data_IF_391375457208
#
_entry.id   IF_391375457208
#
_cell.length_a   1.000
_cell.length_b   1.000
_cell.length_c   1.000
_cell.angle_alpha   90.00
_cell.angle_beta   90.00
_cell.angle_gamma   90.00
#
_symmetry.space_group_name_H-M   'P 1'
#
loop_
_entity.id
_entity.type
_entity.pdbx_description
1 polymer ?
#
# COMPACT_ATOMS: atom_id res chain seq x y z
N UNK A 1 -34.31 -31.64 -68.93
CA UNK A 1 -33.22 -31.44 -67.93
C UNK A 1 -32.88 -30.43 -66.61
N UNK A 2 -33.05 -30.36 -65.68
CA UNK A 2 -33.08 -29.62 -64.32
C UNK A 2 -31.46 -29.00 -64.26
N UNK A 3 -31.10 -28.25 -64.61
CA UNK A 3 -30.19 -27.94 -63.89
C UNK A 3 -29.96 -27.70 -62.25
N UNK A 4 -29.30 -28.35 -61.32
CA UNK A 4 -29.45 -27.99 -59.96
C UNK A 4 -28.62 -26.69 -59.80
N UNK A 5 -28.20 -25.38 -59.07
CA UNK A 5 -27.29 -24.76 -59.14
C UNK A 5 -27.34 -25.12 -57.75
N UNK A 6 -25.74 -25.43 -57.32
CA UNK A 6 -25.44 -25.54 -55.45
C UNK A 6 -24.98 -24.59 -55.53
N UNK A 7 -25.92 -23.65 -54.43
CA UNK A 7 -25.04 -22.57 -53.38
C UNK A 7 -24.19 -22.70 -52.31
N UNK A 8 -23.18 -22.46 -52.36
CA UNK A 8 -22.22 -22.79 -51.53
C UNK A 8 -22.40 -21.05 -50.74
N UNK A 9 -22.48 -21.42 -49.42
CA UNK A 9 -22.43 -20.33 -48.45
C UNK A 9 -21.40 -20.37 -47.99
N UNK A 10 -20.22 -19.42 -48.31
CA UNK A 10 -18.85 -19.52 -47.41
C UNK A 10 -19.40 -18.84 -45.95
N UNK A 11 -19.48 -19.63 -44.86
CA UNK A 11 -19.33 -18.52 -43.71
C UNK A 11 -17.65 -18.23 -43.39
N UNK A 12 -17.72 -16.57 -43.35
CA UNK A 12 -16.56 -16.25 -43.17
C UNK A 12 -16.40 -15.90 -41.50
N UNK A 13 -15.74 -17.42 -40.94
CA UNK A 13 -15.74 -16.89 -39.04
C UNK A 13 -14.49 -15.48 -38.99
N UNK A 14 -15.17 -14.35 -38.93
CA UNK A 14 -14.12 -13.47 -38.44
C UNK A 14 -13.57 -13.90 -37.05
N UNK A 15 -12.58 -14.18 -36.48
CA UNK A 15 -11.92 -14.43 -35.79
C UNK A 15 -11.70 -12.43 -35.20
N UNK A 16 -12.34 -12.47 -34.12
CA UNK A 16 -12.16 -11.35 -33.54
C UNK A 16 -10.93 -11.69 -32.25
N UNK A 17 -9.72 -11.17 -32.67
CA UNK A 17 -8.38 -11.30 -31.75
C UNK A 17 -8.89 -10.33 -30.48
N UNK A 18 -9.22 -10.53 -29.44
CA UNK A 18 -9.27 -9.95 -27.99
C UNK A 18 -8.05 -10.07 -27.68
N UNK A 19 -7.23 -9.03 -28.25
CA UNK A 19 -6.17 -8.86 -27.64
C UNK A 19 -6.26 -8.43 -25.51
N UNK A 20 -5.92 -9.66 -25.43
CA UNK A 20 -5.68 -9.55 -23.43
C UNK A 20 -4.59 -8.91 -22.73
N UNK A 21 -4.75 -7.81 -23.04
CA UNK A 21 -3.33 -6.82 -23.01
C UNK A 21 -3.88 -7.10 -20.89
N UNK A 22 -2.56 -7.88 -20.72
CA UNK A 22 -2.09 -8.27 -19.15
C UNK A 22 -1.47 -6.89 -18.80
N UNK A 23 -2.06 -6.77 -17.46
CA UNK A 23 -1.47 -5.39 -17.12
C UNK A 23 -0.31 -6.11 -16.21
N UNK A 24 0.59 -5.23 -16.34
CA UNK A 24 1.82 -5.35 -15.44
C UNK A 24 2.00 -5.02 -13.99
N UNK A 25 1.45 -5.71 -13.52
CA UNK A 25 1.42 -5.66 -11.29
C UNK A 25 2.90 -5.94 -11.16
N UNK A 26 3.22 -4.49 -10.16
CA UNK A 26 4.08 -4.87 -9.55
C UNK A 26 3.49 -4.28 -7.86
N UNK A 27 4.53 -4.72 -6.82
CA UNK A 27 3.98 -4.60 -5.53
C UNK A 27 5.14 -3.83 -4.77
N UNK A 28 4.58 -2.98 -3.61
CA UNK A 28 5.10 -2.35 -2.91
C UNK A 28 4.69 -2.19 -1.58
N UNK A 29 5.49 -2.10 -0.33
CA UNK A 29 5.50 -2.92 0.86
C UNK A 29 5.94 -0.84 1.76
N UNK A 30 4.56 -0.73 2.87
CA UNK A 30 4.97 0.49 3.51
C UNK A 30 4.37 0.33 4.99
N UNK A 31 4.71 0.33 5.89
CA UNK A 31 4.25 0.90 7.00
C UNK A 31 3.74 2.30 7.95
N UNK A 32 2.81 2.66 8.15
CA UNK A 32 2.03 3.94 8.19
C UNK A 32 1.56 4.24 9.17
N UNK A 33 1.90 3.46 10.69
CA UNK A 33 0.69 3.61 11.53
C UNK A 33 -0.20 2.49 11.26
N UNK A 34 -1.42 2.60 11.89
CA UNK A 34 -2.78 1.35 11.77
C UNK A 34 -2.83 1.70 9.98
N UNK A 35 -2.74 0.29 9.76
CA UNK A 35 -3.20 -0.32 8.44
C UNK A 35 -4.36 0.21 7.83
N UNK A 36 -5.47 0.12 8.41
CA UNK A 36 -6.54 0.68 7.96
C UNK A 36 -6.65 1.99 7.36
N UNK A 37 -6.12 2.74 7.90
CA UNK A 37 -6.01 4.26 7.57
C UNK A 37 -4.66 3.84 6.32
N UNK A 38 -3.69 3.29 6.88
CA UNK A 38 -3.22 2.96 4.95
C UNK A 38 -3.21 2.55 3.71
N UNK A 39 -4.34 1.46 4.21
CA UNK A 39 -5.22 0.58 3.15
C UNK A 39 -6.31 1.87 2.50
N UNK A 40 -6.84 2.34 3.14
CA UNK A 40 -7.98 3.40 2.83
C UNK A 40 -7.29 4.72 2.13
N UNK A 41 -6.28 5.10 2.24
CA UNK A 41 -5.11 6.25 1.54
C UNK A 41 -5.00 5.33 0.36
N UNK A 42 -4.32 4.56 0.24
CA UNK A 42 -3.85 3.91 -0.98
C UNK A 42 -4.71 3.49 -1.96
N UNK A 43 -5.60 2.64 -1.64
CA UNK A 43 -6.86 1.94 -2.37
C UNK A 43 -7.75 3.41 -3.63
N UNK A 44 -7.64 4.03 -2.68
CA UNK A 44 -8.30 5.40 -3.97
C UNK A 44 -6.81 6.24 -4.53
N UNK A 45 -5.87 6.08 -4.49
CA UNK A 45 -4.84 6.39 -5.80
C UNK A 45 -5.06 5.45 -7.00
N UNK A 46 -4.87 6.04 -7.71
CA UNK A 46 -4.87 6.23 -9.45
C UNK A 46 -4.10 4.98 -9.51
N UNK A 47 -3.71 3.85 -10.20
CA UNK A 47 -3.28 2.60 -10.64
C UNK A 47 -2.59 1.59 -9.24
N UNK A 48 -3.79 1.72 -8.26
CA UNK A 48 -3.67 0.95 -7.38
C UNK A 48 -4.67 -0.06 -7.75
N UNK A 49 -4.39 -1.30 -7.48
CA UNK A 49 -5.20 -2.17 -8.14
C UNK A 49 -6.33 -3.12 -6.26
N UNK A 50 -5.18 -3.05 -5.84
CA UNK A 50 -5.74 -3.84 -4.82
C UNK A 50 -4.25 -3.18 -3.28
N UNK A 51 -5.18 -3.20 -1.87
CA UNK A 51 -3.90 -2.83 -0.65
C UNK A 51 -4.39 -4.17 0.22
N UNK A 52 -3.58 -5.24 0.56
CA UNK A 52 -3.62 -5.57 1.52
C UNK A 52 -3.18 -5.26 3.18
N UNK A 53 -3.42 -5.41 4.37
CA UNK A 53 -3.42 -5.13 5.40
C UNK A 53 -2.38 -6.34 5.95
N UNK A 54 -1.34 -5.96 6.65
CA UNK A 54 -0.45 -7.58 6.96
C UNK A 54 0.68 -6.84 8.05
N UNK A 55 1.69 -7.85 8.03
CA UNK A 55 2.72 -7.56 8.78
C UNK A 55 3.77 -7.73 8.19
N UNK A 56 5.12 -6.98 8.13
CA UNK A 56 6.61 -7.24 7.86
C UNK A 56 7.42 -6.57 8.63
N UNK A 57 8.90 -6.85 8.36
CA UNK A 57 10.10 -6.55 9.11
C UNK A 57 10.29 -6.65 10.34
N UNK A 58 9.27 -8.33 10.71
CA UNK A 58 9.55 -8.40 11.90
C UNK A 58 10.51 -9.84 11.92
N UNK A 59 10.63 -10.85 12.72
CA UNK A 59 11.30 -12.40 13.18
C UNK A 59 10.21 -13.02 13.42
N UNK A 60 9.28 -13.14 13.72
CA UNK A 60 8.27 -13.81 14.34
C UNK A 60 7.39 -14.67 13.34
N UNK A 61 7.13 -15.94 12.65
CA UNK A 61 6.90 -16.64 11.88
C UNK A 61 5.57 -16.49 11.97
N UNK A 62 4.64 -15.92 10.89
CA UNK A 62 3.09 -16.29 10.69
C UNK A 62 2.03 -15.42 12.10
N UNK A 63 2.68 -14.28 12.22
CA UNK A 63 2.47 -13.50 13.50
C UNK A 63 0.89 -13.09 13.62
N UNK A 64 0.08 -13.28 14.53
CA UNK A 64 -1.01 -12.78 14.95
C UNK A 64 -1.24 -11.21 15.76
N UNK A 65 -2.32 -10.76 14.78
CA UNK A 65 -2.39 -9.20 15.35
C UNK A 65 -2.42 -8.73 16.90
N UNK A 66 -2.66 -9.97 17.68
CA UNK A 66 -2.06 -9.84 18.92
C UNK A 66 -0.50 -9.75 19.66
N UNK A 67 -0.25 -10.41 18.82
CA UNK A 67 1.48 -10.82 18.50
C UNK A 67 2.18 -9.55 18.63
N UNK A 68 1.87 -9.08 17.25
CA UNK A 68 2.48 -7.88 17.07
C UNK A 68 2.25 -6.47 17.68
N UNK A 69 1.20 -6.50 18.25
CA UNK A 69 0.34 -4.83 18.92
C UNK A 69 1.18 -5.44 20.30
N UNK A 70 0.71 -6.33 20.84
CA UNK A 70 1.41 -6.35 22.42
C UNK A 70 2.46 -7.06 22.63
N UNK A 71 3.13 -7.68 21.05
CA UNK A 71 4.26 -8.93 21.80
C UNK A 71 5.72 -8.21 21.49
N UNK A 72 6.46 -8.91 21.38
CA UNK A 72 7.77 -8.38 21.03
C UNK A 72 8.25 -9.25 19.49
N UNK A 73 7.14 -9.21 18.40
CA UNK A 73 7.47 -9.53 17.17
C UNK A 73 8.59 -8.87 16.08
N UNK A 74 8.86 -7.76 16.41
CA UNK A 74 9.59 -6.54 15.58
C UNK A 74 9.29 -6.57 14.22
N UNK A 75 7.58 -7.05 13.96
CA UNK A 75 7.30 -6.46 12.91
C UNK A 75 6.22 -5.13 13.07
N UNK A 76 6.21 -4.49 11.56
CA UNK A 76 5.33 -3.50 11.73
C UNK A 76 3.92 -3.35 11.09
N UNK A 77 2.69 -3.18 11.09
CA UNK A 77 1.41 -2.68 10.51
C UNK A 77 1.87 -2.37 9.21
N UNK A 78 1.65 -3.57 8.33
CA UNK A 78 2.34 -3.07 6.86
C UNK A 78 1.15 -3.38 5.68
N UNK A 79 1.48 -2.57 4.89
CA UNK A 79 0.13 -3.05 3.55
C UNK A 79 1.30 -3.20 2.41
N UNK A 80 0.66 -4.17 1.75
CA UNK A 80 1.01 -4.66 0.75
C UNK A 80 0.17 -4.26 -0.46
N UNK A 81 0.94 -3.18 -1.32
CA UNK A 81 0.43 -2.53 -2.28
C UNK A 81 0.23 -3.26 -3.91
N UNK A 82 -0.37 -3.75 -4.33
CA UNK A 82 -0.55 -4.53 -6.11
C UNK A 82 -0.81 -2.98 -6.76
N UNK A 83 0.00 -2.73 -7.82
CA UNK A 83 0.03 -1.99 -8.52
C UNK A 83 -0.02 -1.39 -10.29
N UNK A 84 -0.37 -1.34 -10.75
CA UNK A 84 -0.82 -1.22 -12.67
C UNK A 84 0.91 -0.20 -13.09
N UNK A 85 1.84 -0.82 -13.05
CA UNK A 85 3.07 -0.04 -13.60
C UNK A 85 3.15 1.16 -14.66
N UNK A 86 2.06 0.28 -15.69
CA UNK A 86 1.35 1.86 -16.68
C UNK A 86 0.48 2.87 -16.21
N UNK A 87 0.08 2.68 -14.96
CA UNK A 87 -0.80 4.15 -14.61
C UNK A 87 0.06 4.75 -13.37
N UNK A 88 0.73 3.71 -12.27
CA UNK A 88 1.76 4.85 -11.28
C UNK A 88 3.04 3.63 -11.34
N UNK A 89 3.72 4.84 -9.66
CA UNK A 89 4.99 3.62 -10.05
C UNK A 89 5.27 4.04 -8.66
N UNK A 90 6.70 3.26 -8.15
CA UNK A 90 6.91 3.44 -6.85
C UNK A 90 7.53 4.56 -6.29
N UNK A 91 7.57 5.46 -7.58
CA UNK A 91 8.12 6.74 -6.76
C UNK A 91 7.00 7.92 -6.30
N UNK A 92 5.65 7.57 -6.89
CA UNK A 92 4.26 8.07 -6.57
C UNK A 92 3.65 7.61 -5.55
N UNK A 93 3.86 6.32 -5.36
CA UNK A 93 3.65 5.51 -3.95
C UNK A 93 4.52 6.18 -3.07
N UNK A 94 5.25 5.83 -3.27
CA UNK A 94 6.26 6.58 -2.13
C UNK A 94 5.90 8.39 -1.57
N UNK A 95 5.80 9.12 -2.82
CA UNK A 95 5.58 10.36 -2.32
C UNK A 95 4.07 10.34 -2.04
N UNK A 96 3.21 9.57 -2.44
CA UNK A 96 1.82 9.32 -1.32
C UNK A 96 1.89 8.69 0.16
N UNK A 97 2.85 8.01 0.54
CA UNK A 97 3.45 7.58 1.35
C UNK A 97 4.11 8.81 2.62
N UNK A 98 4.62 9.32 2.13
CA UNK A 98 4.86 10.41 2.90
C UNK A 98 3.81 10.99 3.02
N UNK A 99 3.24 12.13 2.93
CA UNK A 99 1.55 12.54 2.70
C UNK A 99 0.82 12.03 3.87
N UNK A 100 0.87 11.08 4.29
CA UNK A 100 0.34 9.88 4.70
C UNK A 100 0.49 10.02 5.90
N UNK A 101 1.90 10.08 6.50
CA UNK A 101 2.47 9.92 7.79
C UNK A 101 2.94 11.02 8.32
N UNK A 102 3.17 11.15 9.86
CA UNK A 102 4.08 12.14 10.14
C UNK A 102 5.55 11.17 10.66
N UNK A 103 6.29 11.84 9.45
CA UNK A 103 7.40 11.59 9.52
C UNK A 103 8.56 11.65 10.65
N UNK A 104 8.03 12.21 11.47
CA UNK A 104 9.18 12.60 12.63
C UNK A 104 8.34 12.45 13.76
N UNK A 105 7.44 11.43 13.93
CA UNK A 105 7.57 10.65 15.05
C UNK A 105 7.84 9.18 15.28
N UNK A 106 8.95 9.03 16.21
CA UNK A 106 9.20 8.17 16.41
C UNK A 106 8.99 6.59 17.14
N UNK A 107 7.86 7.27 17.83
CA UNK A 107 7.09 6.58 19.01
C UNK A 107 5.81 5.67 18.48
N UNK A 108 5.46 6.20 16.78
CA UNK A 108 4.10 5.39 16.77
C UNK A 108 3.95 6.55 15.80
N UNK A 109 2.35 6.37 15.37
CA UNK A 109 1.77 7.63 14.03
C UNK A 109 0.48 7.72 14.88
N UNK A 110 0.37 9.33 15.05
CA UNK A 110 -0.88 9.48 15.84
C UNK A 110 -1.23 9.28 16.94
N UNK A 111 -2.49 8.50 16.98
CA UNK A 111 -2.86 8.30 18.35
C UNK A 111 -2.38 6.89 18.53
N UNK A 112 -1.82 6.17 17.40
CA UNK A 112 -1.33 4.83 17.98
C UNK A 112 -0.28 4.69 18.21
N UNK A 113 0.43 4.10 19.54
CA UNK A 113 1.47 4.28 19.96
C UNK A 113 2.11 2.70 20.21
N UNK A 114 3.56 2.64 20.00
CA UNK A 114 3.90 1.23 19.81
C UNK A 114 5.08 1.04 19.07
N UNK A 115 5.82 -0.03 18.97
CA UNK A 115 6.81 -0.28 18.05
C UNK A 115 5.89 -0.72 16.76
N UNK A 116 5.04 -1.22 16.40
CA UNK A 116 4.60 -1.90 15.57
C UNK A 116 3.67 -0.81 14.66
N UNK A 117 3.55 0.13 15.38
CA UNK A 117 2.59 1.71 14.20
C UNK A 117 3.39 2.71 14.11
N UNK A 118 5.23 2.44 13.67
CA UNK A 118 6.12 3.04 13.68
C UNK A 118 6.08 2.80 11.80
N UNK A 119 6.53 3.83 11.52
CA UNK A 119 6.93 4.23 9.91
C UNK A 119 7.92 3.47 9.17
N UNK A 120 8.12 2.82 7.93
CA UNK A 120 8.75 2.49 7.54
C UNK A 120 8.31 2.02 5.98
N UNK A 121 9.27 2.49 4.90
CA UNK A 121 9.37 2.32 3.62
C UNK A 121 10.27 1.47 3.37
N UNK A 122 9.52 0.50 3.18
CA UNK A 122 10.74 -0.99 2.41
C UNK A 122 10.69 -0.64 1.13
N UNK A 123 12.01 -1.36 0.95
CA UNK A 123 12.94 -1.42 -0.52
C UNK A 123 13.37 -3.16 -1.00
N UNK A 124 12.84 -3.75 -2.19
CA UNK A 124 12.80 -4.61 -2.69
C UNK A 124 14.37 -4.53 -3.49
N UNK A 125 14.78 -3.66 -4.20
CA UNK A 125 16.12 -3.28 -4.71
C UNK A 125 17.03 -1.42 -4.84
N UNK A 126 17.78 -1.40 -5.14
CA UNK A 126 18.64 -0.59 -5.04
C UNK A 126 18.27 0.77 -5.71
N UNK A 127 17.38 0.83 -6.19
CA UNK A 127 16.56 2.06 -7.40
C UNK A 127 15.62 2.01 -6.58
N UNK A 128 14.68 1.39 -5.46
CA UNK A 128 13.88 2.03 -4.51
C UNK A 128 14.63 2.45 -3.21
N UNK A 129 16.06 1.91 -2.70
CA UNK A 129 16.34 2.36 -1.78
C UNK A 129 17.04 3.65 -2.31
N UNK A 130 17.67 4.14 -3.08
CA UNK A 130 18.25 5.42 -3.39
C UNK A 130 17.20 6.26 -3.44
N UNK A 131 15.75 6.15 -3.96
CA UNK A 131 14.88 6.72 -4.17
C UNK A 131 14.37 7.26 -2.36
N UNK A 132 13.91 6.12 -1.82
CA UNK A 132 13.62 6.61 -0.65
C UNK A 132 14.89 7.35 0.37
N UNK A 133 15.83 7.08 0.12
CA UNK A 133 17.16 7.84 0.86
C UNK A 133 17.13 9.46 0.52
N UNK A 134 16.46 9.12 -1.09
CA UNK A 134 16.65 10.95 -2.08
C UNK A 134 15.72 11.83 -1.06
N UNK A 135 14.36 10.79 -0.84
CA UNK A 135 13.23 11.76 -0.38
C UNK A 135 13.24 12.32 1.17
N UNK A 136 13.87 11.44 1.64
CA UNK A 136 14.40 12.06 2.99
C UNK A 136 15.28 12.79 3.06
N UNK A 137 16.29 13.21 2.60
CA UNK A 137 16.81 14.03 2.65
C UNK A 137 16.33 15.73 1.78
N UNK A 138 15.56 15.31 1.19
CA UNK A 138 14.98 16.62 0.74
C UNK A 138 13.80 16.88 1.76
N UNK A 139 13.53 15.62 2.18
CA UNK A 139 12.47 16.62 3.41
C UNK A 139 13.09 16.76 4.73
N UNK A 140 14.02 16.57 5.38
CA UNK A 140 14.65 17.05 5.59
C UNK A 140 15.39 18.14 5.62
N UNK A 141 15.93 18.51 4.74
CA UNK A 141 16.41 19.83 4.28
C UNK A 141 15.01 20.64 4.12
N UNK A 142 13.67 20.56 3.45
CA UNK A 142 12.42 20.99 3.59
C UNK A 142 11.97 21.63 4.47
N UNK A 143 11.78 20.67 5.93
CA UNK A 143 11.33 21.03 7.08
C UNK A 143 12.71 21.19 8.06
N UNK A 144 13.94 21.38 7.71
CA UNK A 144 15.05 21.42 8.85
C UNK A 144 14.93 20.59 10.10
N UNK A 145 14.33 19.42 9.88
CA UNK A 145 13.96 18.23 10.84
C UNK A 145 14.50 16.47 10.43
N UNK A 146 14.83 16.58 11.19
CA UNK A 146 15.36 14.79 11.23
C UNK A 146 14.25 13.82 11.00
N UNK A 147 14.28 13.28 9.85
CA UNK A 147 13.05 11.87 9.49
C UNK A 147 13.23 10.82 10.18
N UNK A 148 12.75 10.45 11.06
CA UNK A 148 12.59 9.15 11.58
C UNK A 148 12.24 7.74 11.43
N UNK A 149 11.50 7.55 9.75
CA UNK A 149 11.09 6.96 9.27
C UNK A 149 11.96 5.56 9.01
N UNK A 150 11.88 4.43 9.11
CA UNK A 150 12.87 3.48 8.86
C UNK A 150 13.17 3.09 7.40
N UNK A 151 13.87 2.90 6.97
CA UNK A 151 14.17 2.32 5.41
C UNK A 151 15.02 1.28 5.83
N UNK A 152 14.08 0.20 5.13
CA UNK A 152 14.72 -1.66 5.34
C UNK A 152 14.43 -2.00 4.06
N UNK A 153 15.19 -3.24 3.74
CA UNK A 153 15.31 -3.82 2.99
C UNK A 153 13.90 -4.85 3.03
N UNK A 154 12.68 -5.34 2.16
CA UNK A 154 11.75 -6.28 2.05
C UNK A 154 12.21 -7.53 1.99
N UNK A 155 12.19 -8.18 3.30
CA UNK A 155 11.89 -9.69 2.93
C UNK A 155 10.67 -10.54 3.02
N UNK A 156 9.98 -10.29 3.80
CA UNK A 156 8.68 -11.36 3.87
C UNK A 156 7.45 -10.11 4.49
N UNK A 157 6.23 -10.53 3.85
CA UNK A 157 4.80 -10.18 3.77
C UNK A 157 4.32 -11.14 4.83
N UNK A 158 3.17 -11.07 5.79
CA UNK A 158 2.05 -12.09 6.41
C UNK A 158 0.91 -10.87 6.46
N UNK A 159 -0.18 -11.59 5.60
CA UNK A 159 -1.53 -11.19 5.73
C UNK A 159 -2.37 -11.01 6.67
N UNK A 160 -2.69 -9.81 7.53
CA UNK A 160 -3.34 -9.83 8.57
C UNK A 160 -4.64 -10.32 8.55
N UNK A 161 -5.50 -11.14 9.74
CA UNK A 161 -6.63 -11.87 9.76
C UNK A 161 -7.88 -11.27 9.02
N UNK A 162 -8.67 -11.63 8.43
CA UNK A 162 -9.68 -11.10 7.80
C UNK A 162 -10.44 -10.31 7.99
N UNK A 163 -10.36 -10.15 8.88
CA UNK A 163 -11.51 -8.68 10.24
C UNK A 163 -10.98 -8.14 10.29
N UNK A 164 -9.47 -8.00 9.15
CA UNK A 164 -8.30 -6.33 9.35
C UNK A 164 -8.40 -6.03 7.77
N UNK A 165 -9.44 -7.00 6.85
CA UNK A 165 -9.07 -6.10 5.52
C UNK A 165 -10.37 -5.48 5.19
N UNK A 166 -9.88 -4.50 4.38
CA UNK A 166 -11.25 -3.64 4.16
C UNK A 166 -11.77 -3.29 5.25
N UNK A 167 -11.34 -2.77 6.29
CA UNK A 167 -11.88 -2.46 7.69
C UNK A 167 -12.58 -1.37 7.62
N UNK A 168 -12.07 -0.41 6.60
CA UNK A 168 -12.46 1.60 6.62
C UNK A 168 -13.83 1.05 5.77
N UNK A 169 -14.20 -0.08 5.19
CA UNK A 169 -15.57 -0.51 4.11
C UNK A 169 -16.59 -0.91 5.25
N UNK A 170 -15.94 -2.25 5.79
CA UNK A 170 -16.59 -3.44 6.65
C UNK A 170 -17.67 -3.01 8.02
N UNK A 171 -16.48 -1.98 8.60
CA UNK A 171 -17.00 -1.35 9.44
C UNK A 171 -16.71 0.30 9.46
N UNK A 172 -17.40 0.63 9.06
CA UNK A 172 -17.58 2.27 8.69
C UNK A 172 -17.36 2.91 9.21
N UNK A 173 -18.41 2.64 10.35
CA UNK A 173 -18.78 3.56 11.37
C UNK A 173 -18.08 3.66 12.26
N UNK A 174 -17.44 2.28 13.18
CA UNK A 174 -15.90 1.90 13.79
C UNK A 174 -15.04 2.95 13.06
N UNK A 175 -14.94 2.31 12.36
CA UNK A 175 -13.55 3.40 11.56
C UNK A 175 -13.62 4.66 11.73
N UNK A 176 -14.77 5.52 11.11
CA UNK A 176 -14.88 6.49 11.08
C UNK A 176 -14.74 7.25 12.51
N UNK A 177 -15.12 6.98 13.33
CA UNK A 177 -15.13 6.93 15.07
C UNK A 177 -13.85 7.12 15.42
N UNK A 178 -12.80 5.91 15.07
CA UNK A 178 -11.08 5.72 15.48
C UNK A 178 -11.01 6.99 14.57
N UNK A 179 -10.98 7.26 13.51
CA UNK A 179 -9.73 8.16 12.53
C UNK A 179 -10.23 9.49 12.64
N UNK A 180 -11.63 9.63 13.25
CA UNK A 180 -11.69 11.33 13.83
C UNK A 180 -11.06 11.43 15.15
N UNK A 181 -11.39 10.65 16.13
CA UNK A 181 -10.88 10.33 17.45
C UNK A 181 -9.26 10.71 17.18
N UNK A 182 -8.30 10.08 16.74
CA UNK A 182 -6.66 9.67 16.24
C UNK A 182 -6.72 11.17 15.79
N UNK A 183 -7.16 11.80 15.20
CA UNK A 183 -6.70 12.98 14.62
C UNK A 183 -5.59 13.18 13.58
N UNK A 184 -5.65 11.93 12.85
CA UNK A 184 -4.67 12.14 12.09
C UNK A 184 -4.55 13.23 10.50
N UNK A 185 -6.17 13.37 10.39
CA UNK A 185 -6.32 14.31 8.89
C UNK A 185 -5.84 15.66 9.90
N UNK A 186 -5.93 16.16 10.90
CA UNK A 186 -5.35 17.11 11.21
C UNK A 186 -4.19 17.95 11.80
N UNK A 187 -3.52 16.25 12.12
CA UNK A 187 -1.96 16.43 12.07
C UNK A 187 -1.29 16.33 10.80
N UNK A 188 -1.63 15.57 9.89
CA UNK A 188 -1.27 15.43 8.14
C UNK A 188 -1.49 17.10 7.94
N UNK A 189 -2.53 17.74 7.84
CA UNK A 189 -2.47 19.48 7.61
C UNK A 189 -1.65 20.15 8.13
N UNK A 190 -1.36 20.41 9.26
CA UNK A 190 -0.22 21.14 10.29
C UNK A 190 1.04 20.00 9.54
N UNK A 191 1.19 19.67 9.17
CA UNK A 191 2.98 18.95 7.97
C UNK A 191 3.14 19.28 7.04
N UNK A 192 1.68 19.21 6.45
CA UNK A 192 1.85 18.83 4.73
C UNK A 192 1.40 20.54 3.98
N UNK A 193 0.61 20.94 4.91
CA UNK A 193 0.02 22.59 4.20
C UNK A 193 0.77 23.53 5.13
#
# INVERSE_FOLDING_TARGET
MIAKCKVIVLFLFIFLQTSVFSQDLEKAYFAGGCFWCMEESFEKKEGVIEVVSGYSGGTTTNPTYKEVTYGNTGHFETIEIIFDKDKTNYKDLLNHFWKNIDPFDAYGQFCDKGYSYRSVAFYENDKQKHLIEKNMMNLEKKFNKKIVTYVRKFDKFYRAEDMHQNYYEEKFLNYLRYKKACGREKTLNKIWN
#
